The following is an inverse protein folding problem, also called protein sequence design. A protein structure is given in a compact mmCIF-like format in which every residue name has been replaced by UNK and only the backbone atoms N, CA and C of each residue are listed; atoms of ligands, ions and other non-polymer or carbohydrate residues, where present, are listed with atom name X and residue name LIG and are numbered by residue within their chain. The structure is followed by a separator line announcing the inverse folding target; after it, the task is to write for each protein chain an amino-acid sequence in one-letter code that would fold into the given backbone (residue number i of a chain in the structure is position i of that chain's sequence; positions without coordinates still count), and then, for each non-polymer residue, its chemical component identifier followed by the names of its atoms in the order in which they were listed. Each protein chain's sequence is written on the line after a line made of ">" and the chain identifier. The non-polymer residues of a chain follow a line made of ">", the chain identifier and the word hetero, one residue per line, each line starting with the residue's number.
data_IF_830279696274
#
_entry.id   IF_830279696274
#
_cell.length_a   1.000
_cell.length_b   1.000
_cell.length_c   1.000
_cell.angle_alpha   90.00
_cell.angle_beta   90.00
_cell.angle_gamma   90.00
#
_symmetry.space_group_name_H-M   'P 1'
#
loop_
_entity.id
_entity.type
_entity.pdbx_description
1 polymer ?
#
# COMPACT_ATOMS: atom_id res chain seq x y z
N UNK A 1 -8.86 -32.65 17.63
CA UNK A 1 -9.16 -31.75 16.17
C UNK A 1 -8.20 -30.41 16.61
N UNK A 2 -6.97 -30.34 15.77
CA UNK A 2 -6.23 -29.69 15.75
C UNK A 2 -6.40 -28.11 15.02
N UNK A 3 -6.56 -26.72 15.61
CA UNK A 3 -6.94 -25.73 15.80
C UNK A 3 -5.75 -25.58 14.47
N UNK A 4 -5.99 -25.26 12.91
CA UNK A 4 -5.28 -25.09 11.69
C UNK A 4 -4.71 -23.66 11.94
N UNK A 5 -4.39 -22.58 12.36
CA UNK A 5 -4.26 -21.16 12.31
C UNK A 5 -3.74 -21.10 13.61
N UNK A 6 -2.11 -20.94 12.92
CA UNK A 6 -1.08 -19.65 13.04
C UNK A 6 -0.21 -19.32 11.76
N UNK A 7 0.10 -20.37 11.02
CA UNK A 7 1.10 -20.27 10.13
C UNK A 7 0.65 -19.69 8.89
N UNK A 8 -0.64 -19.51 8.20
CA UNK A 8 -0.85 -19.01 6.92
C UNK A 8 -1.55 -17.71 7.23
N UNK A 9 -1.52 -17.22 8.23
CA UNK A 9 -1.52 -15.91 8.52
C UNK A 9 -0.46 -15.18 8.90
N UNK A 10 0.55 -15.39 9.54
CA UNK A 10 2.39 -15.44 9.40
C UNK A 10 2.64 -15.10 8.00
N UNK A 11 2.27 -15.84 7.24
CA UNK A 11 3.06 -16.00 6.03
C UNK A 11 2.52 -14.95 5.24
N UNK A 12 1.07 -14.48 5.57
CA UNK A 12 0.67 -13.69 4.62
C UNK A 12 1.04 -12.15 5.41
N UNK A 13 1.23 -11.78 6.31
CA UNK A 13 1.85 -10.76 7.11
C UNK A 13 3.33 -10.04 6.85
N UNK A 14 3.84 -11.30 6.49
CA UNK A 14 5.12 -11.68 6.03
C UNK A 14 5.48 -11.42 4.48
N UNK A 15 4.76 -11.75 3.74
CA UNK A 15 4.61 -11.28 2.20
C UNK A 15 4.37 -9.98 2.22
N UNK A 16 2.96 -9.29 3.03
CA UNK A 16 3.05 -7.78 2.91
C UNK A 16 3.94 -7.14 3.34
N UNK A 17 4.81 -7.14 4.46
CA UNK A 17 5.93 -6.42 4.77
C UNK A 17 6.44 -6.87 3.91
N UNK A 18 7.09 -7.49 3.48
CA UNK A 18 8.13 -7.74 2.12
C UNK A 18 8.01 -6.53 0.77
N UNK A 19 6.91 -6.55 0.32
CA UNK A 19 6.15 -6.04 -0.67
C UNK A 19 6.50 -4.46 -0.35
N UNK A 20 6.41 -4.31 0.71
CA UNK A 20 5.96 -3.04 0.76
C UNK A 20 7.70 -2.38 1.39
N UNK A 21 8.53 -3.27 1.91
CA UNK A 21 9.67 -2.77 2.23
C UNK A 21 10.61 -2.33 0.64
N UNK A 22 10.06 -3.37 -0.27
CA UNK A 22 10.96 -3.77 -1.34
C UNK A 22 10.23 -2.41 -2.18
N UNK A 23 9.20 -1.71 -1.99
CA UNK A 23 8.58 -0.59 -2.50
C UNK A 23 8.94 0.38 -1.99
N UNK A 24 9.32 0.68 -0.95
CA UNK A 24 10.03 1.90 -0.30
C UNK A 24 11.26 2.28 -0.48
N UNK A 25 12.39 1.10 -0.71
CA UNK A 25 13.74 1.10 -0.94
C UNK A 25 13.62 1.94 -2.82
N UNK A 26 12.42 1.39 -3.22
CA UNK A 26 12.23 1.45 -4.70
C UNK A 26 12.40 3.05 -4.81
N UNK A 27 11.12 3.69 -3.76
CA UNK A 27 10.94 4.70 -4.56
C UNK A 27 11.34 5.93 -3.26
N UNK A 28 11.74 5.87 -2.76
CA UNK A 28 13.13 6.93 -1.99
C UNK A 28 14.53 6.89 -2.93
N UNK A 29 14.74 5.35 -3.70
CA UNK A 29 16.04 5.72 -4.27
C UNK A 29 15.83 6.28 -5.70
N UNK A 30 14.17 6.59 -6.13
CA UNK A 30 13.49 7.13 -7.34
C UNK A 30 13.59 8.59 -7.20
N UNK A 31 12.52 8.80 -6.25
CA UNK A 31 12.23 10.26 -5.82
C UNK A 31 12.88 11.10 -4.59
N UNK A 32 14.20 10.33 -4.04
CA UNK A 32 14.75 11.57 -2.59
C UNK A 32 13.78 12.02 -1.96
N UNK A 33 12.76 11.16 -1.50
CA UNK A 33 12.02 11.23 -0.38
C UNK A 33 12.50 11.14 0.99
N UNK A 34 12.24 12.11 1.82
CA UNK A 34 12.68 11.56 3.75
C UNK A 34 11.33 11.61 4.43
N UNK A 35 9.84 11.65 3.59
CA UNK A 35 8.76 11.75 4.30
C UNK A 35 8.44 10.41 4.87
N UNK A 36 7.58 10.40 5.60
CA UNK A 36 7.03 9.73 6.45
C UNK A 36 6.12 8.59 5.56
N UNK A 37 5.93 7.50 4.93
CA UNK A 37 5.71 6.98 4.11
C UNK A 37 4.43 5.91 4.48
N UNK A 38 3.95 5.76 6.15
CA UNK A 38 3.36 4.66 6.57
C UNK A 38 1.94 4.11 5.71
N UNK A 39 1.65 4.56 5.30
CA UNK A 39 0.29 4.44 4.51
C UNK A 39 0.20 3.88 2.91
N UNK A 40 1.56 4.52 2.38
CA UNK A 40 2.26 5.11 1.54
C UNK A 40 2.51 6.58 0.58
N UNK A 41 2.79 6.75 -0.85
CA UNK A 41 3.46 7.77 -1.02
C UNK A 41 2.05 8.81 -1.11
N UNK A 42 2.05 9.75 -0.48
CA UNK A 42 0.99 10.57 -0.66
C UNK A 42 1.85 11.89 -1.68
N UNK A 43 0.45 12.06 -2.62
CA UNK A 43 0.88 13.32 -3.98
C UNK A 43 -0.16 13.89 -4.61
N UNK A 44 -0.41 14.42 -5.61
CA UNK A 44 -1.37 14.96 -6.47
C UNK A 44 -1.48 14.09 -7.77
N UNK A 45 -2.16 13.32 -8.45
CA UNK A 45 -2.53 13.36 -9.49
C UNK A 45 -2.40 14.51 -10.54
N UNK A 46 -1.24 13.65 -11.44
CA UNK A 46 -0.64 14.75 -12.50
C UNK A 46 -2.33 14.81 -13.33
N UNK A 47 -2.20 15.93 -14.29
CA UNK A 47 -2.85 15.64 -16.07
C UNK A 47 -3.31 14.55 -16.80
N UNK A 48 -4.00 14.51 -17.04
CA UNK A 48 -4.10 13.44 -18.32
C UNK A 48 -5.47 13.51 -18.89
N UNK A 49 -4.86 13.90 -20.42
CA UNK A 49 -6.23 13.53 -21.03
C UNK A 49 -6.54 15.42 -21.29
N UNK A 50 -7.77 15.51 -21.07
CA UNK A 50 -8.62 16.45 -21.34
C UNK A 50 -8.83 17.00 -19.25
N UNK A 51 -8.37 15.75 -18.66
CA UNK A 51 -8.27 16.39 -17.07
C UNK A 51 -7.24 16.80 -16.23
N UNK A 52 -7.75 18.23 -16.04
CA UNK A 52 -6.71 18.90 -15.24
C UNK A 52 -5.95 18.65 -13.83
N UNK A 53 -6.31 17.45 -13.62
CA UNK A 53 -5.54 16.67 -12.15
C UNK A 53 -5.67 17.14 -11.15
N UNK A 54 -4.84 17.51 -10.19
CA UNK A 54 -4.79 17.82 -8.76
C UNK A 54 -5.24 17.24 -7.70
N UNK A 55 -6.15 16.27 -7.96
CA UNK A 55 -6.63 15.29 -6.79
C UNK A 55 -5.41 14.67 -6.12
N UNK A 56 -5.89 14.79 -4.43
CA UNK A 56 -4.75 14.16 -3.73
C UNK A 56 -5.11 12.45 -3.90
N UNK A 57 -4.18 11.96 -4.03
CA UNK A 57 -3.84 10.34 -4.16
C UNK A 57 -2.76 9.83 -2.85
N UNK A 58 -2.93 8.99 -2.66
CA UNK A 58 -2.14 7.68 -1.95
C UNK A 58 -1.66 6.21 -2.79
N UNK A 59 -0.11 6.20 -3.30
CA UNK A 59 0.22 5.37 -4.06
C UNK A 59 0.38 4.10 -2.95
N UNK A 60 0.15 2.90 -3.17
CA UNK A 60 0.72 1.84 -2.23
C UNK A 60 1.02 0.59 -3.45
N UNK A 61 2.04 -0.15 -2.96
CA UNK A 61 2.31 -1.25 -3.64
C UNK A 61 1.08 -2.41 -3.67
N UNK A 62 -0.35 -2.34 -2.23
CA UNK A 62 -0.93 -3.29 -1.80
C UNK A 62 -2.53 -2.77 -2.97
N UNK A 63 -2.61 -3.78 -3.63
CA UNK A 63 -3.86 -4.11 -4.74
C UNK A 63 -4.86 -3.56 -3.65
N UNK A 64 -6.56 -2.56 -4.11
CA UNK A 64 -7.53 -2.68 -3.10
C UNK A 64 -8.19 -3.82 -2.31
N UNK A 65 -7.35 -4.98 -2.71
CA UNK A 65 -8.03 -6.55 -2.08
C UNK A 65 -7.02 -6.50 -0.95
N UNK A 66 -5.94 -6.39 -0.76
CA UNK A 66 -5.11 -6.20 0.09
C UNK A 66 -5.21 -5.27 1.19
N UNK A 67 -5.57 -4.32 0.73
CA UNK A 67 -5.82 -2.78 1.73
C UNK A 67 -7.44 -3.17 2.21
N UNK A 68 -8.48 -4.33 2.23
CA UNK A 68 -9.06 -4.63 2.99
C UNK A 68 -8.88 -5.37 4.12
N UNK A 69 -7.84 -6.28 3.37
CA UNK A 69 -7.38 -7.99 3.78
C UNK A 69 -6.53 -7.26 5.31
N UNK A 70 -5.65 -6.35 5.42
CA UNK A 70 -5.19 -5.95 6.24
C UNK A 70 -5.76 -4.64 7.43
N UNK A 71 -7.26 -4.42 6.53
CA UNK A 71 -7.89 -3.62 7.95
C UNK A 71 -7.63 -1.95 7.76
N UNK A 72 -6.99 -2.02 6.76
CA UNK A 72 -6.75 -0.56 6.17
C UNK A 72 -7.82 0.26 6.22
N UNK A 73 -8.58 -0.30 5.00
CA UNK A 73 -9.69 0.13 4.58
C UNK A 73 -10.77 -0.65 4.88
N UNK A 74 -11.95 0.10 5.17
CA UNK A 74 -12.94 -0.64 5.19
C UNK A 74 -14.39 -0.06 4.23
N UNK A 75 -14.85 -1.56 3.74
CA UNK A 75 -16.17 -0.66 2.63
C UNK A 75 -16.99 -0.87 3.31
N UNK A 76 -17.95 0.30 3.63
CA UNK A 76 -19.14 0.66 3.76
C UNK A 76 -19.90 0.37 2.91
N UNK A 77 -21.07 0.10 3.27
CA UNK A 77 -22.63 -0.80 2.69
C UNK A 77 -23.49 0.64 2.80
#
# INVERSE_FOLDING_TARGET
>A
MHDAYPYFLISKEACFQEKYFDFIEDVKIDLEISENMTYGIHGKAASWGDMIGGAEQIVTPFSGQDILDLGIMIQRR
#
